data_IF_382603778167
#
_entry.id   IF_382603778167
#
_cell.length_a   1.000
_cell.length_b   1.000
_cell.length_c   1.000
_cell.angle_alpha   90.00
_cell.angle_beta   90.00
_cell.angle_gamma   90.00
#
_symmetry.space_group_name_H-M   'P 1'
#
loop_
_entity.id
_entity.type
_entity.pdbx_description
1 polymer ?
#
# COMPACT_ATOMS: atom_id res chain seq x y z
N UNK A 1 -40.82 14.86 -24.44
CA UNK A 1 -40.82 14.29 -23.18
C UNK A 1 -40.24 14.31 -22.37
N UNK A 2 -40.45 14.38 -21.17
CA UNK A 2 -40.08 15.70 -20.46
C UNK A 2 -38.88 14.34 -19.38
N UNK A 3 -37.79 14.62 -18.79
CA UNK A 3 -37.39 14.03 -17.86
C UNK A 3 -37.34 14.38 -16.50
N UNK A 4 -37.13 13.57 -15.62
CA UNK A 4 -37.22 13.78 -14.20
C UNK A 4 -36.01 13.13 -13.50
N UNK A 5 -35.50 12.97 -12.91
CA UNK A 5 -35.03 14.06 -11.79
C UNK A 5 -33.89 13.50 -11.56
N UNK A 6 -33.43 15.36 -10.67
CA UNK A 6 -31.65 14.88 -10.36
C UNK A 6 -31.81 13.87 -8.90
N UNK A 7 -30.59 13.50 -8.62
CA UNK A 7 -30.26 12.68 -7.79
C UNK A 7 -29.51 13.82 -6.69
N UNK A 8 -30.31 14.18 -6.01
CA UNK A 8 -30.19 14.95 -4.63
C UNK A 8 -29.84 14.33 -3.50
N UNK A 9 -28.25 13.87 -2.77
CA UNK A 9 -27.42 13.55 -2.12
C UNK A 9 -27.97 14.01 -0.36
N UNK A 10 -29.07 13.82 -0.31
CA UNK A 10 -29.25 13.86 0.82
C UNK A 10 -29.05 13.03 1.81
N UNK A 11 -27.78 13.39 2.55
CA UNK A 11 -27.11 13.16 3.83
C UNK A 11 -27.14 13.75 4.97
N UNK A 12 -28.17 12.96 5.70
CA UNK A 12 -28.58 13.09 7.43
C UNK A 12 -27.65 12.63 8.18
N UNK A 13 -26.64 13.60 8.25
CA UNK A 13 -25.56 13.24 9.13
C UNK A 13 -25.45 14.24 10.61
N UNK A 14 -25.96 14.00 11.42
CA UNK A 14 -26.24 14.94 12.82
C UNK A 14 -24.93 15.02 13.16
N UNK A 15 -24.14 16.18 13.31
CA UNK A 15 -22.64 16.31 13.45
C UNK A 15 -21.92 17.33 13.37
N UNK A 16 -22.36 18.88 13.97
CA UNK A 16 -21.10 20.20 13.77
C UNK A 16 -22.00 21.05 12.91
N UNK A 17 -22.34 21.93 13.18
CA UNK A 17 -22.92 23.31 12.86
C UNK A 17 -22.22 23.89 12.08
N UNK A 18 -21.11 23.34 11.49
CA UNK A 18 -20.17 24.25 10.32
C UNK A 18 -20.76 24.39 9.27
N UNK A 19 -20.59 25.68 8.28
CA UNK A 19 -20.92 26.08 7.13
C UNK A 19 -21.33 24.62 6.29
N UNK A 20 -22.29 24.64 5.63
CA UNK A 20 -22.63 23.23 4.24
C UNK A 20 -21.56 23.67 2.79
N UNK A 21 -20.67 22.76 2.92
CA UNK A 21 -19.69 22.85 2.08
C UNK A 21 -20.35 22.26 0.45
N UNK A 22 -20.19 23.21 -0.63
CA UNK A 22 -20.81 23.55 -1.70
C UNK A 22 -19.93 22.82 -2.45
N UNK A 23 -20.09 22.31 -3.42
CA UNK A 23 -19.31 21.47 -4.53
C UNK A 23 -18.96 22.31 -5.35
N UNK A 24 -17.62 22.74 -5.67
CA UNK A 24 -17.19 23.56 -6.85
C UNK A 24 -16.87 22.60 -7.94
N UNK A 25 -16.32 21.27 -8.15
CA UNK A 25 -16.02 20.49 -8.78
C UNK A 25 -16.95 19.26 -9.12
N UNK A 26 -17.21 18.80 -9.64
CA UNK A 26 -18.06 17.11 -9.96
C UNK A 26 -17.25 16.55 -11.32
N UNK A 27 -16.35 15.99 -11.40
CA UNK A 27 -16.11 14.98 -12.66
C UNK A 27 -16.35 13.99 -12.64
N UNK A 28 -16.98 13.09 -13.53
CA UNK A 28 -16.92 11.80 -13.86
C UNK A 28 -16.81 11.29 -14.95
N UNK A 29 -15.90 10.24 -15.26
CA UNK A 29 -15.70 9.21 -16.58
C UNK A 29 -16.38 7.90 -16.14
N UNK A 30 -17.07 7.55 -17.56
CA UNK A 30 -17.48 5.90 -17.57
C UNK A 30 -18.16 5.44 -16.02
N UNK A 31 -17.99 4.50 -16.24
CA UNK A 31 -17.36 3.46 -15.97
C UNK A 31 -17.71 2.62 -17.82
N UNK A 32 -16.65 2.52 -18.62
CA UNK A 32 -16.67 2.06 -19.85
C UNK A 32 -16.45 0.63 -19.56
N UNK A 33 -16.91 0.27 -21.01
CA UNK A 33 -16.81 -1.69 -21.18
C UNK A 33 -15.55 -2.00 -20.79
N UNK A 34 -14.22 -1.50 -20.25
CA UNK A 34 -13.18 -2.18 -19.97
C UNK A 34 -13.19 -2.36 -18.28
N UNK A 35 -14.02 -1.24 -17.80
CA UNK A 35 -14.46 -1.15 -16.46
C UNK A 35 -13.39 0.03 -15.89
N UNK A 36 -12.95 0.72 -16.83
CA UNK A 36 -12.66 2.05 -16.74
C UNK A 36 -13.22 3.41 -16.18
N UNK A 37 -13.18 3.87 -14.87
CA UNK A 37 -13.83 4.80 -14.72
C UNK A 37 -12.92 6.07 -13.51
N UNK A 38 -13.51 7.27 -13.98
CA UNK A 38 -12.33 8.53 -13.39
C UNK A 38 -13.48 9.12 -12.73
N UNK A 39 -12.98 9.85 -11.37
CA UNK A 39 -13.43 11.42 -10.69
C UNK A 39 -12.71 12.20 -9.98
N UNK A 40 -13.45 13.09 -10.65
CA UNK A 40 -12.89 14.53 -9.33
C UNK A 40 -13.66 14.87 -9.03
N UNK A 41 -13.65 15.39 -7.20
CA UNK A 41 -14.77 16.20 -6.58
C UNK A 41 -13.54 17.04 -5.67
N UNK A 42 -14.05 18.37 -5.93
CA UNK A 42 -13.58 19.72 -5.40
C UNK A 42 -14.86 20.55 -4.72
N UNK A 43 -14.65 20.46 -2.90
CA UNK A 43 -15.81 21.42 -2.18
C UNK A 43 -15.00 22.78 -1.70
N UNK A 44 -16.29 23.65 -1.36
CA UNK A 44 -15.82 24.86 -1.06
C UNK A 44 -14.70 25.08 0.02
N UNK A 45 -14.62 23.68 0.96
CA UNK A 45 -14.35 23.79 2.80
C UNK A 45 -12.83 23.66 1.89
N UNK A 46 -12.15 23.14 0.58
CA UNK A 46 -10.80 22.73 0.40
C UNK A 46 -10.89 21.46 0.63
N UNK A 47 -11.55 20.25 0.18
CA UNK A 47 -11.47 18.88 0.16
C UNK A 47 -11.42 18.80 -1.41
N UNK A 48 -10.51 17.83 -1.30
CA UNK A 48 -10.15 17.41 -2.51
C UNK A 48 -9.93 15.83 -2.99
N UNK A 49 -10.70 15.16 -3.29
CA UNK A 49 -10.85 14.00 -3.98
C UNK A 49 -10.47 13.54 -5.67
N UNK A 50 -9.20 12.81 -5.62
CA UNK A 50 -9.39 12.08 -7.22
C UNK A 50 -9.14 11.19 -6.96
N UNK A 51 -10.07 9.81 -8.03
CA UNK A 51 -10.02 8.79 -8.27
C UNK A 51 -10.12 8.04 -9.64
N UNK A 52 -9.53 6.64 -9.86
CA UNK A 52 -9.29 6.01 -11.21
C UNK A 52 -9.16 4.57 -10.84
N UNK A 53 -9.99 4.11 -11.66
CA UNK A 53 -10.21 2.57 -11.45
C UNK A 53 -9.95 2.40 -12.89
N UNK A 54 -8.99 1.07 -13.30
CA UNK A 54 -8.87 0.01 -14.86
C UNK A 54 -9.44 -1.33 -14.11
N UNK A 55 -10.24 -1.99 -14.90
CA UNK A 55 -10.28 -3.33 -14.75
C UNK A 55 -8.79 -3.33 -14.77
N UNK A 56 -8.70 -4.92 -14.18
CA UNK A 56 -7.55 -5.44 -13.49
C UNK A 56 -7.12 -6.98 -14.44
N UNK A 57 -7.50 -7.27 -14.34
CA UNK A 57 -7.77 -9.56 -14.56
C UNK A 57 -9.30 -9.93 -14.31
N UNK A 58 -8.88 -11.44 -14.56
CA UNK A 58 -10.04 -12.14 -14.74
C UNK A 58 -10.49 -11.71 -13.65
N UNK A 59 -12.09 -12.52 -13.77
CA UNK A 59 -12.94 -12.26 -12.58
C UNK A 59 -13.58 -10.56 -12.50
N UNK A 60 -13.42 -9.73 -13.22
CA UNK A 60 -13.35 -8.28 -13.03
C UNK A 60 -12.53 -7.54 -11.72
N UNK A 61 -11.99 -8.30 -11.50
CA UNK A 61 -10.29 -7.28 -10.68
C UNK A 61 -10.64 -5.56 -11.26
N UNK A 62 -10.38 -5.18 -10.11
CA UNK A 62 -10.42 -3.19 -10.07
C UNK A 62 -9.30 -3.38 -9.73
N UNK A 63 -8.13 -2.49 -10.22
CA UNK A 63 -6.88 -1.66 -9.61
C UNK A 63 -7.54 -0.35 -9.94
N UNK A 64 -7.07 0.29 -8.27
CA UNK A 64 -7.90 1.59 -7.76
C UNK A 64 -6.97 2.37 -7.83
N UNK A 65 -6.47 3.47 -8.30
CA UNK A 65 -5.57 4.75 -7.54
C UNK A 65 -6.31 5.84 -7.53
N UNK A 66 -6.01 6.80 -6.26
CA UNK A 66 -6.16 8.25 -6.03
C UNK A 66 -5.42 8.90 -5.43
N UNK A 67 -6.24 9.89 -5.19
CA UNK A 67 -5.75 10.93 -3.74
C UNK A 67 -6.90 11.60 -3.03
N UNK A 68 -6.10 11.82 -1.70
CA UNK A 68 -7.88 12.66 -1.08
C UNK A 68 -6.65 13.90 -0.43
N UNK A 69 -7.25 14.87 -0.42
CA UNK A 69 -6.78 16.13 0.82
C UNK A 69 -7.63 16.83 1.11
N UNK A 70 -7.00 17.63 2.20
CA UNK A 70 -7.98 18.88 3.23
C UNK A 70 -7.08 19.54 4.07
N UNK A 71 -7.77 21.07 4.74
CA UNK A 71 -6.78 21.49 5.39
C UNK A 71 -6.99 21.25 6.78
N UNK A 72 -6.14 20.94 7.70
CA UNK A 72 -6.86 21.08 9.03
C UNK A 72 -6.92 22.66 9.67
N UNK A 73 -7.06 22.34 10.79
CA UNK A 73 -8.15 23.92 11.27
C UNK A 73 -6.57 25.05 11.82
N UNK A 74 -5.62 24.10 11.52
CA UNK A 74 -4.71 25.32 12.37
C UNK A 74 -3.54 25.58 10.33
N UNK A 75 -4.33 25.33 9.66
CA UNK A 75 -4.22 26.03 8.35
C UNK A 75 -2.95 24.60 7.83
N UNK A 76 -2.78 23.37 8.49
CA UNK A 76 -1.63 22.49 7.97
C UNK A 76 -2.36 21.31 7.13
N UNK A 77 -1.88 21.95 5.79
CA UNK A 77 -2.28 20.31 4.61
C UNK A 77 -2.39 19.13 4.95
N UNK A 78 -3.33 18.08 4.43
CA UNK A 78 -3.12 17.15 5.13
C UNK A 78 -3.72 16.31 3.33
N UNK A 79 -2.53 15.34 3.35
CA UNK A 79 -2.77 15.12 1.45
C UNK A 79 -2.57 13.13 1.92
N UNK A 80 -3.24 12.65 1.26
CA UNK A 80 -3.19 10.69 0.86
C UNK A 80 -3.01 10.59 -0.38
N UNK A 81 -2.47 9.57 -0.75
CA UNK A 81 -2.58 9.14 -1.95
C UNK A 81 -2.66 7.24 -1.65
N UNK A 82 -2.96 6.66 -2.84
CA UNK A 82 -3.04 5.28 -2.41
C UNK A 82 -3.40 4.43 -3.97
N UNK A 83 -3.31 2.83 -3.57
CA UNK A 83 -3.51 2.04 -4.60
C UNK A 83 -3.77 1.24 -4.00
N UNK A 84 -5.34 0.43 -4.73
CA UNK A 84 -5.87 -0.65 -4.06
C UNK A 84 -5.99 -1.65 -5.66
N UNK A 85 -5.28 -3.02 -5.02
CA UNK A 85 -4.84 -3.89 -6.06
C UNK A 85 -5.31 -5.36 -4.75
N UNK A 86 -4.55 -6.46 -5.59
CA UNK A 86 -4.79 -7.42 -4.79
C UNK A 86 -4.10 -7.71 -3.81
N UNK A 87 -3.20 -6.84 -3.63
CA UNK A 87 -2.38 -6.78 -2.39
C UNK A 87 -3.60 -5.94 -0.98
N UNK A 88 -4.21 -5.13 -1.92
CA UNK A 88 -5.42 -4.12 -0.91
C UNK A 88 -4.79 -3.06 -0.92
N UNK A 89 -5.43 -2.27 0.26
CA UNK A 89 -5.38 -0.69 -0.20
C UNK A 89 -4.37 -0.56 0.81
N UNK A 90 -3.38 0.38 -0.47
CA UNK A 90 -2.14 0.91 0.27
C UNK A 90 -2.00 2.29 0.26
N UNK A 91 -2.34 3.13 1.11
CA UNK A 91 -1.95 4.25 1.50
C UNK A 91 -0.68 4.90 1.97
N UNK A 92 -0.50 6.04 0.98
CA UNK A 92 0.99 7.28 1.51
C UNK A 92 0.71 8.48 1.64
N UNK A 93 1.40 8.53 2.61
CA UNK A 93 0.99 9.93 3.49
C UNK A 93 1.95 10.16 4.60
N UNK A 94 2.50 11.49 4.70
CA UNK A 94 3.09 11.97 6.16
C UNK A 94 2.52 11.76 7.20
N UNK A 95 1.54 11.61 7.21
CA UNK A 95 0.50 11.52 8.31
C UNK A 95 0.40 10.15 9.17
N UNK A 96 0.71 9.22 8.17
CA UNK A 96 0.80 7.84 8.98
C UNK A 96 1.98 7.31 9.31
N UNK A 97 1.61 6.60 10.50
CA UNK A 97 3.05 6.32 11.56
C UNK A 97 3.95 5.51 10.45
N UNK A 98 5.21 6.23 11.14
CA UNK A 98 6.13 5.55 10.24
C UNK A 98 6.61 4.37 11.22
N UNK A 99 7.41 2.85 10.76
CA UNK A 99 7.94 1.92 11.21
C UNK A 99 9.14 2.66 12.48
N UNK A 100 9.19 2.45 13.74
CA UNK A 100 10.04 2.62 14.68
C UNK A 100 11.48 2.26 14.01
N UNK A 101 12.55 3.20 14.01
CA UNK A 101 13.75 2.97 13.77
C UNK A 101 14.34 1.75 14.24
N UNK A 102 15.42 1.17 13.60
CA UNK A 102 15.76 -0.67 14.65
C UNK A 102 16.91 0.30 15.19
N UNK A 103 16.20 -0.89 16.49
CA UNK A 103 17.31 -0.67 17.98
C UNK A 103 18.65 -0.95 17.63
N UNK A 104 19.48 -0.02 18.39
CA UNK A 104 21.07 0.36 18.16
C UNK A 104 21.77 -1.22 17.88
N UNK A 105 21.45 -2.18 18.77
CA UNK A 105 21.95 -3.47 18.73
C UNK A 105 21.92 -4.10 17.40
N UNK A 106 20.69 -3.99 16.90
CA UNK A 106 20.21 -4.93 15.55
C UNK A 106 21.25 -4.41 14.32
N UNK A 107 21.53 -2.79 14.43
CA UNK A 107 22.87 -2.16 13.51
C UNK A 107 23.73 -2.75 13.77
N UNK A 108 24.66 -2.58 15.40
CA UNK A 108 25.57 -3.08 15.47
C UNK A 108 25.76 -4.33 15.19
N UNK A 109 24.74 -5.20 15.14
CA UNK A 109 24.87 -6.92 14.78
C UNK A 109 24.87 -7.02 13.19
N UNK A 110 23.88 -6.47 12.60
CA UNK A 110 24.44 -6.42 11.01
C UNK A 110 26.26 -6.01 10.64
N UNK A 111 26.21 -4.42 11.64
CA UNK A 111 27.78 -4.27 11.12
C UNK A 111 28.65 -5.23 11.45
N UNK A 112 28.60 -6.05 12.65
CA UNK A 112 29.60 -7.38 13.00
C UNK A 112 29.57 -8.43 11.83
N UNK A 113 28.37 -9.02 11.75
CA UNK A 113 28.20 -9.57 10.62
C UNK A 113 28.68 -9.82 9.03
N UNK A 114 28.63 -8.26 8.79
CA UNK A 114 29.44 -7.61 7.67
C UNK A 114 31.11 -8.05 7.51
N UNK A 115 31.58 -7.46 9.01
CA UNK A 115 33.09 -7.80 9.09
C UNK A 115 33.32 -9.20 9.08
N UNK A 116 32.79 -9.86 9.57
CA UNK A 116 33.06 -11.39 9.64
C UNK A 116 32.78 -12.16 7.98
N UNK A 117 31.74 -11.60 7.67
CA UNK A 117 31.69 -12.36 5.97
C UNK A 117 32.78 -11.69 5.14
N UNK A 118 32.96 -10.20 5.55
CA UNK A 118 34.52 -9.61 4.54
C UNK A 118 35.49 -10.46 4.92
N UNK A 119 36.04 -10.81 6.34
CA UNK A 119 36.83 -11.70 6.71
C UNK A 119 36.93 -13.15 5.77
N UNK A 120 35.83 -13.81 5.98
CA UNK A 120 35.43 -15.25 5.85
C UNK A 120 35.42 -15.40 4.05
N UNK A 121 36.03 -14.61 3.69
CA UNK A 121 35.86 -14.72 1.91
C UNK A 121 37.63 -14.33 1.64
N UNK A 122 38.46 -14.60 2.41
CA UNK A 122 40.20 -14.09 2.55
C UNK A 122 40.90 -15.28 2.65
N UNK A 123 40.76 -16.50 2.80
CA UNK A 123 40.96 -17.66 3.46
C UNK A 123 40.28 -18.98 3.44
N UNK A 124 39.89 -19.18 2.16
CA UNK A 124 39.38 -20.48 1.90
C UNK A 124 39.86 -21.18 0.78
N UNK A 125 41.14 -20.89 0.95
CA UNK A 125 42.55 -21.95 0.02
C UNK A 125 43.26 -23.25 1.23
N UNK A 126 41.90 -24.30 1.03
CA UNK A 126 42.18 -26.02 1.24
C UNK A 126 42.86 -26.13 3.02
N UNK A 127 42.24 -26.71 3.22
CA UNK A 127 42.30 -27.82 4.03
C UNK A 127 41.11 -28.57 4.18
N UNK A 128 41.19 -29.89 3.12
CA UNK A 128 40.26 -31.06 2.90
C UNK A 128 40.03 -31.93 4.06
N UNK A 129 39.38 -31.65 5.05
CA UNK A 129 39.52 -32.70 5.96
C UNK A 129 38.07 -33.89 5.68
N UNK A 130 38.95 -34.65 5.11
CA UNK A 130 37.68 -35.67 5.01
C UNK A 130 36.87 -36.55 5.94
N UNK A 131 35.71 -36.22 6.34
CA UNK A 131 34.68 -36.43 7.16
C UNK A 131 34.35 -37.56 6.64
N UNK A 132 34.68 -39.01 6.88
CA UNK A 132 34.07 -39.93 6.10
C UNK A 132 33.00 -40.74 7.26
N UNK A 133 31.24 -40.17 6.82
CA UNK A 133 30.52 -40.42 7.36
C UNK A 133 31.03 -42.06 7.44
N UNK A 134 30.30 -42.76 9.23
CA UNK A 134 30.12 -43.74 9.26
C UNK A 134 29.08 -45.04 8.52
N UNK A 135 29.64 -45.96 7.45
CA UNK A 135 28.44 -46.83 6.51
C UNK A 135 27.72 -47.67 7.60
N UNK A 136 26.23 -47.47 7.03
CA UNK A 136 25.33 -47.88 7.75
C UNK A 136 25.43 -49.18 7.63
N UNK A 137 25.37 -50.06 8.66
CA UNK A 137 25.20 -51.81 8.22
C UNK A 137 24.31 -52.15 7.34
N UNK A 138 24.99 -52.89 6.87
CA UNK A 138 23.83 -53.92 6.03
C UNK A 138 22.88 -54.66 6.99
N UNK A 139 21.71 -54.53 7.05
CA UNK A 139 21.15 -55.60 7.41
C UNK A 139 20.10 -56.48 6.10
N UNK A 140 21.47 -57.46 5.72
CA UNK A 140 20.53 -58.41 4.87
C UNK A 140 19.99 -59.30 6.23
N UNK A 141 18.81 -59.47 6.53
CA UNK A 141 18.32 -60.62 7.12
C UNK A 141 17.47 -61.25 6.39
N UNK A 142 17.58 -62.18 5.31
CA UNK A 142 16.61 -63.11 4.72
C UNK A 142 15.81 -63.56 5.88
N UNK A 143 14.56 -63.73 5.19
CA UNK A 143 13.08 -65.11 5.61
C UNK A 143 12.01 -64.42 4.83
#
# INVERSE_FOLDING_TARGET
>A
MSAPQGYGYGGSGSGGGGPVATILRDDREGPDASGYYSFNVDTSDGIRRQEQGQGSGPNGAVVQQGSYSFTFPDGTPAEFSFVADENGFQPVSNLLPTPHPLPAHAIAQIEFARQQGSQGNRGGSASRNSYSPPQSPSNAYNF
#
